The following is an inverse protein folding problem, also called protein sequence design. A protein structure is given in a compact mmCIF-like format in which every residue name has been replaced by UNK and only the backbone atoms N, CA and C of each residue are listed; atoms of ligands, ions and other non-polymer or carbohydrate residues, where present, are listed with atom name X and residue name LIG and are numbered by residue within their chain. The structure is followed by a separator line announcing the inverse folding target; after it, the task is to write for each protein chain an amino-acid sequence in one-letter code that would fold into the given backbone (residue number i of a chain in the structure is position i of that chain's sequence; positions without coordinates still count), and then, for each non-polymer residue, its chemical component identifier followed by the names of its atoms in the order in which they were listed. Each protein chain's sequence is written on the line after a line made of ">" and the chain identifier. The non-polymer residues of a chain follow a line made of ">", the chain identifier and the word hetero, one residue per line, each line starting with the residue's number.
data_IF_171784724649
#
_entry.id   IF_171784724649
#
_cell.length_a   1.000
_cell.length_b   1.000
_cell.length_c   1.000
_cell.angle_alpha   90.00
_cell.angle_beta   90.00
_cell.angle_gamma   90.00
#
_symmetry.space_group_name_H-M   'P 1'
#
loop_
_entity.id
_entity.type
_entity.pdbx_description
1 polymer ?
#
# COMPACT_ATOMS: atom_id res chain seq x y z
N UNK A 1 -21.10 -83.06 1.68
CA UNK A 1 -21.47 -81.43 1.40
C UNK A 1 -21.23 -79.82 2.33
N UNK A 2 -20.30 -78.98 1.91
CA UNK A 2 -19.54 -78.06 2.75
C UNK A 2 -19.22 -77.39 1.56
N UNK A 3 -19.57 -76.19 0.76
CA UNK A 3 -19.81 -75.25 0.20
C UNK A 3 -19.08 -74.37 0.83
N UNK A 4 -17.53 -74.06 -0.11
CA UNK A 4 -17.58 -72.60 -0.62
C UNK A 4 -17.71 -71.18 -0.03
N UNK A 5 -16.98 -70.56 0.69
CA UNK A 5 -16.72 -69.24 1.00
C UNK A 5 -15.62 -68.80 1.01
N UNK A 6 -15.49 -68.46 -0.32
CA UNK A 6 -13.85 -67.23 -0.59
C UNK A 6 -13.86 -66.73 -1.42
N UNK A 7 -14.54 -65.45 -1.59
CA UNK A 7 -14.82 -64.64 -2.37
C UNK A 7 -15.54 -63.54 -2.07
N UNK A 8 -15.15 -62.63 -1.30
CA UNK A 8 -15.56 -61.36 -1.25
C UNK A 8 -14.65 -60.75 -0.17
N UNK A 9 -13.48 -60.57 -0.22
CA UNK A 9 -12.51 -59.64 0.40
C UNK A 9 -11.24 -59.02 -0.26
N UNK A 10 -11.69 -58.53 -1.79
CA UNK A 10 -10.65 -57.94 -2.49
C UNK A 10 -11.01 -56.65 -3.15
N UNK A 11 -12.27 -56.19 -2.51
CA UNK A 11 -12.75 -55.00 -2.88
C UNK A 11 -13.42 -54.00 -2.25
N UNK A 12 -12.75 -53.65 -1.15
CA UNK A 12 -13.70 -52.72 -0.19
C UNK A 12 -11.67 -51.79 0.48
N UNK A 13 -10.70 -52.13 -0.37
CA UNK A 13 -9.32 -51.90 0.39
C UNK A 13 -8.29 -50.58 -0.96
N UNK A 14 -9.19 -50.39 -1.76
CA UNK A 14 -8.58 -49.88 -3.14
C UNK A 14 -9.70 -48.53 -3.07
N UNK A 15 -10.30 -47.41 -2.00
CA UNK A 15 -10.89 -46.25 -2.31
C UNK A 15 -10.83 -45.33 -1.12
N UNK A 16 -9.74 -45.25 -0.53
CA UNK A 16 -9.31 -44.75 0.96
C UNK A 16 -7.80 -44.35 0.88
N UNK A 17 -7.22 -43.68 -0.42
CA UNK A 17 -5.80 -42.90 -0.51
C UNK A 17 -5.79 -42.22 -1.67
N UNK A 18 -7.41 -41.58 -1.39
CA UNK A 18 -6.81 -40.12 -1.88
C UNK A 18 -6.94 -39.01 -0.83
N UNK A 19 -5.68 -39.32 -0.23
CA UNK A 19 -5.52 -38.22 0.93
C UNK A 19 -4.94 -37.06 0.14
N UNK A 20 -6.26 -36.26 0.14
CA UNK A 20 -6.50 -34.66 0.36
C UNK A 20 -5.43 -34.40 1.33
N UNK A 21 -3.71 -33.89 0.93
CA UNK A 21 -3.21 -33.36 1.36
C UNK A 21 -3.35 -31.64 1.36
N UNK A 22 -4.67 -31.62 1.79
CA UNK A 22 -5.53 -30.51 2.06
C UNK A 22 -4.83 -29.55 3.37
N UNK A 23 -3.57 -29.01 3.30
CA UNK A 23 -3.00 -28.42 4.29
C UNK A 23 -4.20 -27.02 4.23
N UNK A 24 -4.97 -27.09 5.40
CA UNK A 24 -5.97 -26.06 5.76
C UNK A 24 -5.17 -25.04 5.41
N UNK A 25 -5.73 -23.85 4.24
CA UNK A 25 -4.67 -22.96 3.97
C UNK A 25 -4.58 -21.83 4.88
N UNK A 26 -3.79 -21.53 5.58
CA UNK A 26 -3.35 -20.52 6.58
C UNK A 26 -3.96 -19.38 6.00
N UNK A 27 -4.98 -18.61 6.53
CA UNK A 27 -5.48 -16.92 6.63
C UNK A 27 -4.41 -16.31 6.67
N UNK A 28 -3.64 -15.56 5.22
CA UNK A 28 -2.95 -14.64 5.71
C UNK A 28 -3.23 -13.49 6.66
N UNK A 29 -2.06 -12.93 7.16
CA UNK A 29 -2.15 -11.52 8.11
C UNK A 29 -1.95 -9.91 7.41
N UNK A 30 -2.58 -10.37 6.17
CA UNK A 30 -2.76 -8.92 5.31
C UNK A 30 -3.42 -7.63 6.01
N UNK A 31 -3.54 -6.47 5.89
CA UNK A 31 -4.12 -5.22 6.54
C UNK A 31 -4.80 -4.11 5.44
N UNK A 32 -4.12 -4.39 4.12
CA UNK A 32 -4.88 -3.42 3.29
C UNK A 32 -5.70 -4.40 2.15
N UNK A 33 -5.48 -5.74 1.49
CA UNK A 33 -5.89 -6.98 1.40
C UNK A 33 -6.64 -7.68 2.04
N UNK A 34 -7.93 -7.60 1.54
CA UNK A 34 -8.58 -8.64 2.71
C UNK A 34 -8.32 -9.62 2.36
N UNK A 35 -8.02 -10.59 3.67
CA UNK A 35 -7.56 -12.30 3.59
C UNK A 35 -8.12 -13.16 3.39
N UNK A 36 -9.66 -12.51 4.31
CA UNK A 36 -10.85 -13.78 3.56
C UNK A 36 -11.09 -13.97 1.91
N UNK A 37 -11.10 -12.83 0.80
CA UNK A 37 -10.75 -12.50 -0.56
C UNK A 37 -9.80 -13.59 -1.08
N UNK A 38 -8.58 -13.36 -0.49
CA UNK A 38 -7.43 -13.77 -1.19
C UNK A 38 -7.75 -15.20 -0.53
N UNK A 39 -8.08 -15.81 0.24
CA UNK A 39 -8.88 -16.60 0.35
C UNK A 39 -9.66 -17.50 -0.49
N UNK A 40 -10.46 -17.15 -0.89
CA UNK A 40 -11.50 -17.27 -2.10
C UNK A 40 -10.98 -17.14 -2.94
N UNK A 41 -10.24 -16.13 -3.47
CA UNK A 41 -9.81 -15.98 -4.96
C UNK A 41 -8.47 -17.03 -5.05
N UNK A 42 -7.59 -17.74 -3.86
CA UNK A 42 -6.66 -18.78 -4.24
C UNK A 42 -7.64 -20.55 -4.00
N UNK A 43 -8.95 -20.59 -3.66
CA UNK A 43 -9.49 -21.55 -4.10
C UNK A 43 -10.45 -21.39 -5.20
N UNK A 44 -10.73 -20.36 -5.88
CA UNK A 44 -11.50 -20.58 -6.97
C UNK A 44 -9.89 -20.63 -7.83
N UNK A 45 -8.74 -20.19 -7.85
CA UNK A 45 -7.42 -20.54 -8.15
C UNK A 45 -7.80 -22.13 -9.00
N UNK A 46 -7.51 -23.01 -7.65
CA UNK A 46 -7.09 -24.46 -7.57
C UNK A 46 -8.36 -25.05 -8.24
N UNK A 47 -9.54 -24.75 -7.88
CA UNK A 47 -10.93 -25.34 -8.63
C UNK A 47 -11.30 -24.89 -10.27
N UNK A 48 -9.92 -24.59 -10.88
CA UNK A 48 -10.05 -24.39 -12.13
C UNK A 48 -10.85 -23.00 -12.89
N UNK A 49 -10.92 -22.01 -11.88
CA UNK A 49 -12.18 -20.77 -12.04
C UNK A 49 -11.13 -19.74 -13.43
N UNK A 50 -11.88 -19.88 -14.50
CA UNK A 50 -11.16 -18.86 -15.89
C UNK A 50 -10.62 -17.63 -15.29
N UNK A 51 -11.88 -16.51 -14.70
CA UNK A 51 -11.60 -15.40 -14.87
C UNK A 51 -10.31 -14.96 -13.87
N UNK A 52 -10.06 -16.02 -12.56
CA UNK A 52 -8.93 -16.27 -11.93
C UNK A 52 -7.26 -16.44 -12.04
N UNK A 53 -7.78 -17.59 -12.80
CA UNK A 53 -6.63 -17.94 -13.83
C UNK A 53 -6.00 -16.91 -14.92
N UNK A 54 -6.64 -15.78 -15.53
CA UNK A 54 -6.31 -15.01 -16.23
C UNK A 54 -5.49 -13.83 -15.08
N UNK A 55 -6.44 -13.35 -14.54
CA UNK A 55 -5.86 -12.36 -13.40
C UNK A 55 -4.52 -12.79 -12.91
N UNK A 56 -4.11 -14.33 -12.65
CA UNK A 56 -3.27 -15.29 -12.08
C UNK A 56 -2.27 -14.57 -13.37
N UNK A 57 -2.09 -15.03 -14.68
CA UNK A 57 -1.26 -14.47 -15.36
C UNK A 57 -1.22 -13.26 -15.76
N UNK A 58 -1.63 -12.59 -15.70
CA UNK A 58 -1.29 -10.88 -15.27
C UNK A 58 -0.43 -10.63 -14.66
N UNK A 59 -0.68 -10.80 -13.19
CA UNK A 59 0.11 -11.32 -12.06
C UNK A 59 1.55 -11.49 -12.73
N UNK A 60 1.56 -12.83 -12.87
CA UNK A 60 2.79 -13.59 -13.21
C UNK A 60 3.67 -12.86 -14.65
N UNK A 61 3.06 -12.13 -15.40
CA UNK A 61 3.59 -11.43 -16.12
C UNK A 61 4.40 -10.05 -15.31
N UNK A 62 3.92 -9.60 -14.82
CA UNK A 62 3.79 -8.37 -13.87
C UNK A 62 5.14 -8.50 -12.87
N UNK A 63 5.04 -9.96 -12.31
CA UNK A 63 6.18 -10.08 -11.56
C UNK A 63 7.57 -10.98 -11.85
N UNK A 64 7.35 -11.10 -13.49
CA UNK A 64 8.74 -11.25 -14.36
C UNK A 64 9.75 -10.03 -14.35
N UNK A 65 9.14 -9.32 -14.24
CA UNK A 65 10.03 -8.09 -14.26
C UNK A 65 10.88 -7.83 -12.90
N UNK A 66 10.12 -8.20 -11.88
CA UNK A 66 10.26 -8.00 -10.35
C UNK A 66 11.50 -9.17 -10.28
N UNK A 67 11.22 -10.89 -10.94
CA UNK A 67 12.12 -11.66 -10.43
C UNK A 67 13.79 -11.32 -11.37
N UNK A 68 13.56 -10.43 -12.55
CA UNK A 68 14.98 -9.84 -13.08
C UNK A 68 15.48 -8.23 -12.42
N UNK A 69 14.76 -8.05 -11.39
CA UNK A 69 16.08 -6.92 -10.66
C UNK A 69 17.06 -7.06 -9.98
N UNK A 70 17.88 -6.42 -9.99
CA UNK A 70 18.97 -6.10 -9.19
C UNK A 70 18.30 -5.52 -7.62
N UNK A 71 19.21 -5.63 -6.39
CA UNK A 71 18.79 -5.21 -5.43
C UNK A 71 18.93 -4.04 -5.11
N UNK A 72 17.40 -3.47 -4.43
CA UNK A 72 17.68 -2.17 -4.46
C UNK A 72 18.66 -1.50 -2.97
N UNK A 73 19.19 -0.73 -2.76
CA UNK A 73 19.84 -0.25 -1.86
C UNK A 73 20.04 1.46 -1.95
N UNK A 74 20.29 2.35 -0.79
CA UNK A 74 20.31 3.57 -0.28
C UNK A 74 21.63 3.96 -0.69
N UNK A 75 22.58 3.08 0.17
CA UNK A 75 24.03 3.39 -0.01
C UNK A 75 24.96 3.72 -1.15
N UNK A 76 24.31 3.39 -2.48
CA UNK A 76 24.74 3.30 -3.87
C UNK A 76 24.93 4.96 -4.45
N UNK A 77 24.22 6.13 -3.71
CA UNK A 77 23.78 7.22 -4.34
C UNK A 77 25.44 7.94 -4.32
N UNK A 78 25.19 8.78 -4.47
CA UNK A 78 26.37 9.74 -4.96
C UNK A 78 26.46 10.84 -4.51
N UNK A 79 25.19 11.09 -4.02
CA UNK A 79 25.56 12.46 -3.12
C UNK A 79 24.91 12.29 -1.62
N UNK A 80 26.07 12.42 -0.35
CA UNK A 80 26.28 11.99 0.24
C UNK A 80 25.27 12.66 1.35
N UNK A 81 24.41 11.98 2.45
CA UNK A 81 23.23 12.83 3.11
C UNK A 81 24.21 13.60 3.99
N UNK A 82 23.81 14.79 4.73
CA UNK A 82 24.79 15.91 5.52
C UNK A 82 25.25 14.93 6.90
N UNK A 83 24.52 13.87 7.44
CA UNK A 83 25.23 13.52 8.53
C UNK A 83 26.46 12.73 8.14
N UNK A 84 26.81 12.52 7.13
CA UNK A 84 27.91 11.70 6.38
C UNK A 84 27.50 10.17 6.43
N UNK A 85 26.19 9.68 6.89
CA UNK A 85 26.29 8.17 6.86
C UNK A 85 25.52 8.13 5.32
N UNK A 86 25.95 6.70 4.30
CA UNK A 86 25.10 6.57 3.41
C UNK A 86 24.09 5.65 3.71
N UNK A 87 23.82 4.94 4.97
CA UNK A 87 23.20 4.68 5.60
C UNK A 87 21.37 5.26 5.43
N UNK A 88 21.84 6.78 6.06
CA UNK A 88 20.53 7.45 5.96
C UNK A 88 19.91 7.62 4.68
N UNK A 89 18.13 7.41 4.57
CA UNK A 89 18.14 8.01 3.22
C UNK A 89 17.58 9.80 3.19
N UNK A 90 17.87 9.36 1.81
CA UNK A 90 18.23 10.66 1.12
C UNK A 90 16.68 11.41 0.36
N UNK A 91 16.29 12.17 -0.33
CA UNK A 91 15.82 13.15 -0.66
C UNK A 91 15.81 14.40 -1.11
N UNK A 92 15.20 15.05 -2.53
CA UNK A 92 14.74 16.59 -2.23
C UNK A 92 13.60 16.73 -2.82
N UNK A 93 12.93 17.93 -1.92
CA UNK A 93 11.53 18.51 -2.19
C UNK A 93 11.02 18.69 -3.68
N UNK A 94 9.63 18.28 -4.22
CA UNK A 94 9.68 17.33 -5.51
C UNK A 94 9.30 18.64 -5.91
N UNK A 95 8.86 19.74 -5.26
CA UNK A 95 8.56 20.83 -6.13
C UNK A 95 9.46 22.14 -5.78
N UNK A 96 10.39 22.08 -5.59
CA UNK A 96 11.51 23.41 -5.28
C UNK A 96 12.09 23.18 -6.47
N UNK A 97 12.24 24.74 -6.89
CA UNK A 97 13.06 25.22 -8.25
C UNK A 97 13.88 26.13 -7.49
N UNK A 98 15.03 26.31 -8.35
CA UNK A 98 15.94 27.26 -8.70
C UNK A 98 15.02 28.56 -8.67
N UNK A 99 16.09 29.61 -8.11
CA UNK A 99 15.32 30.90 -7.28
C UNK A 99 15.83 31.78 -8.63
N UNK A 100 14.86 32.45 -9.59
CA UNK A 100 16.04 32.75 -10.90
C UNK A 100 15.73 34.99 -9.81
N UNK A 101 15.71 34.80 -9.42
CA UNK A 101 16.13 36.13 -8.40
C UNK A 101 17.20 36.39 -7.75
N UNK A 102 18.03 35.14 -7.73
CA UNK A 102 19.10 35.07 -7.21
C UNK A 102 20.54 34.88 -7.88
N UNK A 103 21.65 35.31 -7.59
CA UNK A 103 22.68 35.14 -8.57
C UNK A 103 22.66 33.25 -8.47
N UNK A 104 22.86 32.66 -7.55
CA UNK A 104 23.23 31.06 -7.08
C UNK A 104 22.08 30.68 -7.50
N UNK A 105 20.88 30.67 -7.83
CA UNK A 105 19.56 30.13 -7.39
C UNK A 105 19.12 29.73 -6.10
N UNK A 106 19.35 30.36 -5.15
CA UNK A 106 18.93 29.64 -3.80
C UNK A 106 18.37 30.58 -2.86
N UNK A 107 17.86 30.65 -1.61
CA UNK A 107 17.44 29.42 -1.63
C UNK A 107 16.02 29.00 -2.46
N UNK A 108 16.09 27.33 -2.87
CA UNK A 108 14.66 26.90 -3.93
C UNK A 108 13.31 27.83 -3.41
N UNK A 109 12.82 27.86 -4.56
CA UNK A 109 11.54 28.83 -4.06
C UNK A 109 10.30 27.34 -5.10
N UNK A 110 9.11 27.21 -3.86
CA UNK A 110 8.23 26.30 -4.85
C UNK A 110 7.19 26.85 -5.67
N UNK A 111 6.83 25.11 -6.00
CA UNK A 111 6.02 25.68 -7.50
C UNK A 111 5.00 24.13 -7.70
N UNK A 112 3.86 24.54 -6.96
CA UNK A 112 3.20 23.79 -6.84
C UNK A 112 2.99 22.89 -7.73
N UNK A 113 2.55 21.04 -7.78
CA UNK A 113 2.37 20.54 -9.25
C UNK A 113 3.80 20.47 -10.19
N UNK A 114 4.59 21.22 -10.18
CA UNK A 114 5.84 21.51 -11.21
C UNK A 114 6.69 20.80 -10.40
N UNK A 115 7.20 19.00 -11.05
CA UNK A 115 8.46 18.48 -10.55
C UNK A 115 9.42 19.26 -10.89
N UNK A 116 10.28 19.66 -9.90
CA UNK A 116 12.04 19.28 -10.57
C UNK A 116 12.12 18.44 -10.80
N UNK A 117 12.78 18.30 -11.86
CA UNK A 117 13.49 16.47 -12.96
C UNK A 117 14.83 17.02 -11.38
N UNK A 118 15.78 17.41 -10.82
CA UNK A 118 16.32 17.43 -9.84
C UNK A 118 16.61 16.35 -8.84
N UNK A 119 15.21 16.03 -8.48
CA UNK A 119 14.99 14.92 -7.76
C UNK A 119 14.94 13.79 -8.10
N UNK A 120 15.68 13.76 -9.27
CA UNK A 120 15.95 12.02 -9.51
C UNK A 120 17.64 12.13 -9.50
N UNK A 121 18.16 13.04 -9.04
CA UNK A 121 19.98 13.16 -8.42
C UNK A 121 20.17 12.21 -7.59
N UNK A 122 19.13 12.13 -6.55
CA UNK A 122 18.64 10.95 -5.16
C UNK A 122 17.60 9.74 -5.23
N UNK A 123 18.27 8.69 -5.73
CA UNK A 123 16.93 7.68 -6.07
C UNK A 123 16.36 7.15 -5.22
N UNK A 124 16.57 7.45 -3.75
CA UNK A 124 15.89 7.07 -2.52
C UNK A 124 14.63 6.10 -3.03
N UNK A 125 13.93 7.87 -3.24
CA UNK A 125 12.50 7.94 -2.91
C UNK A 125 11.71 7.01 -4.17
N UNK A 126 12.55 6.71 -5.69
CA UNK A 126 12.31 5.55 -6.42
C UNK A 126 12.51 4.55 -6.17
N UNK A 127 13.79 3.80 -5.56
CA UNK A 127 13.93 2.69 -4.71
C UNK A 127 13.29 2.16 -4.19
N UNK A 128 12.74 2.90 -3.08
CA UNK A 128 11.31 2.69 -1.86
C UNK A 128 10.39 2.37 -2.83
N UNK A 129 9.65 3.34 -3.34
CA UNK A 129 8.37 2.79 -4.48
C UNK A 129 8.78 1.52 -5.07
N UNK A 130 9.89 1.37 -6.13
CA UNK A 130 9.71 0.06 -6.97
C UNK A 130 10.18 -1.21 -5.40
N UNK A 131 10.95 -1.25 -4.64
CA UNK A 131 10.73 -1.95 -3.79
C UNK A 131 9.49 -2.32 -3.41
N UNK A 132 8.61 -1.49 -2.77
CA UNK A 132 7.30 -2.01 -1.96
C UNK A 132 6.48 -2.63 -3.44
N UNK A 133 6.10 -2.05 -4.43
CA UNK A 133 5.23 -2.45 -5.93
C UNK A 133 6.37 -4.06 -5.76
N UNK A 134 7.50 -4.42 -5.86
CA UNK A 134 7.95 -5.51 -6.50
C UNK A 134 7.80 -6.46 -5.21
N UNK A 135 7.83 -5.87 -4.25
CA UNK A 135 7.57 -7.14 -3.02
C UNK A 135 5.99 -7.38 -2.81
N UNK A 136 5.31 -6.41 -3.29
CA UNK A 136 3.96 -7.03 -3.26
C UNK A 136 3.48 -7.83 -4.34
N UNK A 137 4.29 -7.75 -5.38
CA UNK A 137 3.89 -8.38 -6.74
C UNK A 137 4.42 -10.17 -6.60
N UNK A 138 5.81 -10.01 -6.07
CA UNK A 138 6.53 -11.11 -5.61
C UNK A 138 5.71 -11.79 -4.61
N UNK A 139 5.41 -11.42 -3.30
CA UNK A 139 4.41 -11.82 -2.28
C UNK A 139 3.37 -12.89 -2.88
N UNK A 140 2.26 -11.51 -3.52
CA UNK A 140 1.19 -11.92 -4.33
C UNK A 140 1.39 -13.27 -5.19
N UNK A 141 2.38 -13.20 -5.99
CA UNK A 141 2.44 -14.09 -7.08
C UNK A 141 2.98 -15.62 -6.16
N UNK A 142 3.92 -15.36 -4.91
CA UNK A 142 4.03 -16.42 -4.18
C UNK A 142 2.89 -16.90 -3.54
N UNK A 143 2.03 -16.29 -3.12
CA UNK A 143 0.97 -16.66 -2.40
C UNK A 143 0.04 -17.39 -3.08
N UNK A 144 -0.10 -16.87 -4.58
CA UNK A 144 -1.23 -17.87 -5.32
C UNK A 144 -0.79 -19.02 -6.13
N UNK A 145 0.85 -18.98 -6.26
CA UNK A 145 0.79 -20.32 -7.35
C UNK A 145 2.06 -20.87 -6.17
N UNK A 146 2.28 -20.78 -5.00
CA UNK A 146 3.24 -21.23 -4.26
C UNK A 146 4.79 -21.74 -4.51
N UNK A 147 4.81 -21.35 -5.84
CA UNK A 147 6.02 -20.82 -6.77
C UNK A 147 7.60 -20.18 -5.94
N UNK A 148 8.39 -20.98 -4.98
CA UNK A 148 9.44 -20.49 -4.53
C UNK A 148 10.31 -19.48 -4.91
N UNK A 149 10.48 -19.40 -6.46
CA UNK A 149 11.04 -18.57 -6.82
C UNK A 149 10.90 -16.87 -6.71
N UNK A 150 9.41 -16.98 -6.31
CA UNK A 150 9.23 -15.05 -5.97
C UNK A 150 9.43 -15.13 -4.83
N UNK A 151 9.31 -15.82 -3.82
CA UNK A 151 9.59 -15.67 -2.43
C UNK A 151 11.75 -15.80 -2.22
N UNK A 152 11.85 -16.32 -2.80
CA UNK A 152 13.36 -16.52 -3.01
C UNK A 152 14.20 -14.88 -3.33
N UNK A 153 13.38 -14.19 -4.53
CA UNK A 153 13.52 -12.95 -4.82
C UNK A 153 13.10 -11.96 -4.11
N UNK A 154 11.69 -12.20 -3.27
CA UNK A 154 11.60 -11.57 -2.58
C UNK A 154 12.18 -11.05 -0.90
N UNK A 155 13.15 -12.11 -0.57
CA UNK A 155 13.92 -12.02 0.89
C UNK A 155 15.22 -11.49 0.22
N UNK A 156 15.68 -11.88 -0.82
CA UNK A 156 16.85 -11.48 -1.66
C UNK A 156 16.54 -9.84 -1.40
N UNK A 157 15.78 -8.89 -1.99
CA UNK A 157 15.29 -7.79 -2.26
C UNK A 157 15.65 -6.91 -0.88
N UNK A 158 14.38 -7.80 0.12
CA UNK A 158 14.19 -7.10 1.50
C UNK A 158 15.23 -7.00 2.50
N UNK A 159 16.78 -8.42 2.07
CA UNK A 159 17.38 -8.59 2.89
C UNK A 159 18.49 -7.28 2.40
N UNK A 160 18.98 -7.84 1.43
CA UNK A 160 19.29 -6.11 0.69
C UNK A 160 19.26 -4.34 1.18
N UNK A 161 17.72 -4.34 1.42
CA UNK A 161 17.22 -3.10 1.71
C UNK A 161 17.31 -2.74 2.86
N UNK A 162 16.95 -4.22 4.00
CA UNK A 162 16.60 -3.50 5.33
C UNK A 162 17.69 -4.38 6.43
N UNK A 163 18.21 -5.49 5.80
CA UNK A 163 18.73 -6.11 6.70
C UNK A 163 20.28 -6.29 7.00
N UNK A 164 20.87 -6.58 5.25
CA UNK A 164 22.24 -6.56 5.22
C UNK A 164 23.13 -4.83 5.94
N UNK A 165 24.12 -5.40 6.92
CA UNK A 165 24.61 -4.35 7.40
C UNK A 165 25.01 -3.26 6.56
N UNK A 166 25.76 -4.18 5.85
CA UNK A 166 26.48 -3.50 4.40
C UNK A 166 25.61 -2.17 3.65
N UNK A 167 24.44 -2.61 3.31
CA UNK A 167 23.66 -2.20 2.36
C UNK A 167 22.21 -1.73 3.28
N UNK A 168 22.03 -1.85 4.32
CA UNK A 168 20.55 -1.59 4.68
C UNK A 168 20.45 0.10 4.81
N UNK A 169 18.92 0.78 4.92
CA UNK A 169 18.46 1.80 5.07
C UNK A 169 18.54 2.22 6.45
N UNK A 170 18.66 3.03 7.29
CA UNK A 170 18.65 3.48 9.02
C UNK A 170 16.85 3.35 8.90
N UNK A 171 16.43 3.22 9.78
CA UNK A 171 15.23 3.16 10.06
C UNK A 171 14.49 4.61 10.79
N UNK A 172 14.96 5.77 9.71
CA UNK A 172 14.88 7.04 10.19
C UNK A 172 14.20 7.63 8.28
N UNK A 173 13.93 9.22 8.67
CA UNK A 173 13.56 10.08 7.44
C UNK A 173 14.17 11.19 7.53
N UNK A 174 15.28 11.42 8.32
CA UNK A 174 15.83 12.61 8.79
C UNK A 174 15.63 13.52 7.64
N UNK A 175 16.63 13.34 6.55
CA UNK A 175 16.73 13.56 5.64
C UNK A 175 16.16 13.73 3.84
N UNK A 176 14.68 13.63 4.04
CA UNK A 176 13.88 13.28 3.06
C UNK A 176 13.19 14.93 2.72
N UNK A 177 13.17 14.91 1.25
CA UNK A 177 12.42 16.11 0.77
C UNK A 177 13.40 17.50 1.43
N UNK A 178 14.62 17.47 1.71
CA UNK A 178 15.60 18.70 1.37
C UNK A 178 15.32 19.43 0.61
N UNK A 179 14.97 20.72 0.77
CA UNK A 179 15.15 22.38 0.04
C UNK A 179 16.77 22.38 -0.22
N UNK A 180 16.98 22.79 -1.08
CA UNK A 180 18.64 23.43 -1.64
C UNK A 180 18.52 24.79 -1.15
N UNK A 181 19.24 25.25 -0.24
CA UNK A 181 19.75 26.43 0.04
C UNK A 181 18.49 26.84 1.46
N UNK A 182 18.37 25.72 2.25
CA UNK A 182 17.70 25.67 3.12
C UNK A 182 17.72 24.49 4.33
N UNK A 183 18.44 25.21 5.49
CA UNK A 183 19.15 24.58 6.76
C UNK A 183 17.52 24.23 7.09
N UNK A 184 16.81 23.10 6.84
CA UNK A 184 15.42 22.66 7.89
C UNK A 184 15.50 21.24 7.91
N UNK A 185 14.66 20.54 8.55
CA UNK A 185 14.09 18.93 8.51
C UNK A 185 12.48 19.74 8.08
N UNK A 186 11.88 18.53 7.39
CA UNK A 186 11.08 18.46 6.59
C UNK A 186 9.78 17.31 6.81
N UNK A 187 9.12 17.50 7.74
CA UNK A 187 7.56 16.43 7.86
C UNK A 187 7.04 15.99 7.22
N UNK A 188 6.85 16.96 6.27
CA UNK A 188 6.28 16.80 4.42
C UNK A 188 6.84 15.78 3.54
N UNK A 189 8.48 15.24 4.18
CA UNK A 189 9.21 14.28 3.59
C UNK A 189 8.33 12.62 4.11
N UNK A 190 7.85 12.88 5.14
CA UNK A 190 7.31 11.19 5.71
C UNK A 190 6.67 10.69 4.85
N UNK A 191 6.09 11.54 3.68
CA UNK A 191 4.91 10.91 2.58
C UNK A 191 5.78 10.21 1.88
N UNK A 192 6.85 9.98 1.76
CA UNK A 192 8.06 9.13 0.94
C UNK A 192 8.32 7.88 0.78
N UNK A 193 7.72 7.46 1.63
CA UNK A 193 7.58 6.01 2.57
C UNK A 193 6.42 5.43 2.40
N UNK A 194 5.59 6.28 1.78
CA UNK A 194 3.72 5.60 1.72
C UNK A 194 3.33 4.04 1.14
N UNK A 195 4.31 3.95 0.57
CA UNK A 195 4.17 2.65 0.05
C UNK A 195 4.74 1.26 1.24
N UNK A 196 5.50 1.92 1.78
CA UNK A 196 5.75 0.58 2.87
C UNK A 196 4.81 0.10 3.22
N UNK A 197 3.48 0.15 3.38
CA UNK A 197 2.25 -0.32 3.70
C UNK A 197 1.77 -1.54 3.00
N UNK A 198 2.15 -0.92 1.33
CA UNK A 198 1.63 -1.82 0.34
C UNK A 198 2.99 -3.10 0.01
N UNK A 199 4.29 -2.96 0.89
CA UNK A 199 5.38 -3.72 0.94
C UNK A 199 5.24 -4.51 1.76
N UNK A 200 4.83 -4.33 3.55
CA UNK A 200 4.21 -5.11 4.55
C UNK A 200 3.16 -6.24 4.42
N UNK A 201 2.35 -5.85 3.48
CA UNK A 201 0.97 -6.56 2.82
C UNK A 201 1.61 -7.72 2.19
N UNK A 202 2.81 -7.36 1.30
CA UNK A 202 3.69 -8.32 0.23
C UNK A 202 4.22 -9.46 1.15
N UNK A 203 4.88 -9.14 2.26
CA UNK A 203 5.97 -9.49 3.10
C UNK A 203 5.18 -10.67 3.93
N UNK A 204 3.35 -10.12 4.27
CA UNK A 204 3.18 -11.23 4.97
C UNK A 204 2.39 -12.16 4.31
N UNK A 205 2.17 -12.27 3.18
CA UNK A 205 1.98 -13.37 2.22
C UNK A 205 3.38 -14.29 2.21
N UNK A 206 4.83 -14.00 2.48
CA UNK A 206 5.94 -14.43 2.24
C UNK A 206 6.07 -15.64 3.30
N UNK A 207 5.14 -15.47 4.28
CA UNK A 207 5.41 -15.79 5.37
C UNK A 207 5.07 -17.85 5.81
N UNK A 208 5.90 -18.91 6.17
CA UNK A 208 5.99 -20.12 5.61
C UNK A 208 6.57 -20.22 4.56
N UNK A 209 7.39 -19.36 3.61
CA UNK A 209 8.19 -20.06 3.08
C UNK A 209 9.36 -20.03 3.34
N UNK A 210 10.28 -21.42 3.02
CA UNK A 210 11.68 -21.96 3.07
C UNK A 210 12.57 -20.61 2.66
N UNK A 211 12.20 -19.76 2.34
CA UNK A 211 13.30 -18.36 1.59
C UNK A 211 12.94 -17.29 2.42
N UNK A 212 12.01 -16.97 3.07
CA UNK A 212 11.56 -16.21 4.15
C UNK A 212 11.15 -16.82 5.23
N UNK A 213 12.49 -16.95 5.90
CA UNK A 213 12.68 -17.63 7.43
C UNK A 213 11.53 -16.50 8.85
N UNK A 214 11.72 -17.17 10.01
CA UNK A 214 11.00 -16.38 10.70
C UNK A 214 12.26 -15.65 11.32
N UNK A 215 13.22 -15.87 11.38
CA UNK A 215 14.26 -14.81 11.77
C UNK A 215 14.67 -13.69 11.05
N UNK A 216 14.47 -13.61 9.48
CA UNK A 216 13.87 -12.70 8.77
C UNK A 216 12.91 -11.79 9.10
N UNK A 217 12.18 -12.66 9.16
CA UNK A 217 10.52 -11.69 9.39
C UNK A 217 10.63 -11.29 10.85
N UNK A 218 11.18 -11.57 11.83
CA UNK A 218 11.37 -10.95 13.32
C UNK A 218 12.62 -9.59 12.81
N UNK A 219 13.75 -9.89 12.13
CA UNK A 219 14.47 -8.72 12.14
C UNK A 219 13.87 -7.84 11.21
N UNK A 220 12.54 -8.18 10.39
CA UNK A 220 12.10 -7.31 9.95
C UNK A 220 11.15 -6.32 10.71
N UNK A 221 11.13 -6.58 11.17
CA UNK A 221 10.05 -5.88 12.32
C UNK A 221 10.61 -5.69 13.07
N UNK A 222 11.82 -5.83 13.61
CA UNK A 222 13.13 -5.20 14.55
C UNK A 222 13.15 -3.63 13.78
N UNK A 223 13.25 -3.30 12.59
CA UNK A 223 13.89 -2.56 11.42
C UNK A 223 12.08 -1.51 12.10
N UNK A 224 11.26 -2.29 11.26
CA UNK A 224 9.87 -1.22 11.32
C UNK A 224 9.32 -0.72 13.03
N UNK A 225 9.65 -1.64 13.89
CA UNK A 225 9.23 -0.86 15.20
C UNK A 225 10.39 0.04 15.74
N UNK A 226 11.53 0.04 14.94
CA UNK A 226 12.41 1.28 15.27
C UNK A 226 11.86 2.40 14.29
N UNK A 227 11.43 2.48 12.87
CA UNK A 227 11.04 3.70 12.55
C UNK A 227 10.03 3.71 13.08
N UNK A 228 9.11 3.17 13.33
CA UNK A 228 7.50 3.29 13.80
C UNK A 228 8.09 4.14 15.44
N UNK A 229 9.45 3.51 16.08
CA UNK A 229 9.46 4.67 17.10
C UNK A 229 10.12 6.10 16.56
N UNK A 230 10.51 6.17 15.65
CA UNK A 230 11.26 7.69 15.02
C UNK A 230 9.47 8.42 14.57
N UNK A 231 9.15 7.63 13.71
CA UNK A 231 7.75 8.64 13.28
C UNK A 231 7.27 8.87 14.56
N UNK A 232 7.13 8.30 15.37
CA UNK A 232 6.39 9.09 16.52
C UNK A 232 7.14 9.62 17.70
N UNK A 233 8.43 10.24 17.80
CA UNK A 233 8.88 10.72 18.43
C UNK A 233 10.12 11.88 18.04
N UNK A 234 10.28 11.72 16.72
CA UNK A 234 11.06 12.55 16.13
C UNK A 234 10.43 13.52 15.69
N UNK A 235 11.38 14.95 15.47
CA UNK A 235 10.89 16.22 14.98
C UNK A 235 10.14 16.04 13.70
N UNK A 236 10.80 15.30 12.79
CA UNK A 236 9.92 15.20 10.83
C UNK A 236 9.16 14.11 11.08
N UNK A 237 8.69 13.34 11.64
CA UNK A 237 7.46 12.23 11.88
C UNK A 237 6.38 12.97 12.64
N UNK A 238 6.67 14.06 14.16
CA UNK A 238 5.72 14.94 14.83
C UNK A 238 5.20 16.19 13.47
N UNK A 239 6.02 16.74 12.75
CA UNK A 239 5.69 17.13 11.87
C UNK A 239 4.76 16.94 10.70
N UNK A 240 5.17 15.66 10.43
CA UNK A 240 4.45 14.72 9.46
C UNK A 240 3.06 14.47 9.61
N UNK A 241 2.96 13.81 11.10
CA UNK A 241 1.68 13.52 12.09
C UNK A 241 1.04 15.17 11.93
N UNK A 242 1.31 16.26 11.91
CA UNK A 242 0.59 17.77 12.34
C UNK A 242 0.20 18.25 11.23
N UNK A 243 0.37 17.61 9.67
CA UNK A 243 0.28 17.95 8.79
C UNK A 243 -1.31 18.07 8.26
N UNK A 244 -1.97 19.18 8.01
CA UNK A 244 -3.49 18.88 7.91
C UNK A 244 -4.19 18.25 6.34
N UNK A 245 -3.47 18.19 5.68
CA UNK A 245 -4.22 17.45 3.93
C UNK A 245 -3.55 15.75 4.34
N UNK A 246 -3.23 15.47 2.72
CA UNK A 246 -3.34 14.18 2.95
C UNK A 246 -1.78 13.64 3.20
N UNK A 247 -0.90 14.25 3.58
CA UNK A 247 0.50 13.83 4.13
C UNK A 247 0.43 13.38 5.79
N UNK A 248 -0.91 14.17 6.72
CA UNK A 248 -1.17 13.49 8.44
C UNK A 248 -1.94 12.31 7.86
N UNK A 249 -2.86 12.11 7.20
CA UNK A 249 -3.57 11.13 6.50
C UNK A 249 -2.58 9.49 5.81
N UNK A 250 -1.48 9.69 5.13
CA UNK A 250 -0.76 8.61 5.39
C UNK A 250 -0.04 8.47 6.42
N UNK A 251 0.59 9.56 6.83
CA UNK A 251 1.41 9.26 8.19
C UNK A 251 0.43 8.82 9.04
N UNK A 252 -0.74 8.77 9.36
CA UNK A 252 -1.84 7.63 10.02
C UNK A 252 -1.55 6.22 9.74
N UNK A 253 -1.89 5.98 8.33
CA UNK A 253 -2.08 5.06 7.80
C UNK A 253 -0.73 4.11 8.18
N UNK A 254 0.50 4.84 7.49
CA UNK A 254 1.95 4.43 7.72
C UNK A 254 1.76 4.28 9.26
N UNK A 255 1.90 4.63 10.26
CA UNK A 255 2.28 4.43 11.82
C UNK A 255 0.76 3.31 12.33
N UNK A 256 -0.07 2.86 11.33
CA UNK A 256 -1.14 2.41 12.01
C UNK A 256 -0.54 0.72 11.22
N UNK A 257 -0.11 0.81 10.52
CA UNK A 257 0.65 -0.38 9.82
C UNK A 257 1.33 -0.90 10.75
N UNK A 258 2.23 0.09 10.65
CA UNK A 258 3.54 -0.21 11.27
C UNK A 258 3.33 -0.77 11.96
N UNK A 259 2.42 0.16 13.54
CA UNK A 259 2.18 -1.11 14.84
C UNK A 259 1.39 -2.54 15.03
N UNK A 260 0.71 -2.59 13.31
CA UNK A 260 -0.17 -3.99 13.60
C UNK A 260 0.93 -5.10 13.08
N UNK A 261 1.87 -4.57 12.02
CA UNK A 261 3.12 -5.14 11.69
C UNK A 261 4.29 -5.77 12.47
N UNK A 262 4.49 -5.20 13.91
CA UNK A 262 5.05 -5.64 14.78
C UNK A 262 4.70 -5.96 16.16
N UNK A 263 2.71 -6.62 15.46
CA UNK A 263 2.10 -6.80 16.55
C UNK A 263 1.62 -6.05 17.77
N UNK A 264 1.70 -5.07 17.84
CA UNK A 264 1.39 -3.97 18.61
C UNK A 264 -0.52 -3.76 18.17
N UNK A 265 -1.36 -4.24 18.37
CA UNK A 265 -2.47 -3.80 18.13
C UNK A 265 -3.26 -2.82 19.39
N UNK A 266 -2.76 -2.61 19.97
CA UNK A 266 -3.11 -1.67 21.06
C UNK A 266 -3.04 -0.10 21.16
N UNK A 267 -1.32 -0.03 20.12
CA UNK A 267 -1.01 1.14 20.04
C UNK A 267 -1.72 1.46 18.01
N UNK A 268 -1.93 0.06 17.81
CA UNK A 268 -2.83 0.49 16.14
C UNK A 268 -4.36 1.83 16.77
N UNK A 269 -4.50 0.55 17.51
CA UNK A 269 -5.91 1.20 17.96
C UNK A 269 -5.84 2.52 18.48
N UNK A 270 -5.01 2.72 19.49
CA UNK A 270 -4.90 3.98 20.24
C UNK A 270 -4.81 5.23 19.08
N UNK A 271 -3.56 4.99 18.05
CA UNK A 271 -3.80 5.54 17.21
C UNK A 271 -4.82 6.65 16.07
N UNK A 272 -5.03 5.35 15.88
CA UNK A 272 -6.79 5.86 15.27
C UNK A 272 -7.21 6.52 16.11
N UNK A 273 -7.85 6.11 17.34
CA UNK A 273 -9.05 6.58 18.68
C UNK A 273 -8.50 8.24 18.58
N UNK A 274 -6.97 8.53 18.71
CA UNK A 274 -6.17 9.53 19.15
C UNK A 274 -5.96 10.83 17.61
N UNK A 275 -5.95 10.21 16.70
CA UNK A 275 -5.85 10.99 15.21
C UNK A 275 -6.32 10.93 14.37
N UNK A 276 -6.55 9.35 14.43
CA UNK A 276 -7.70 9.24 12.50
C UNK A 276 -9.43 10.40 12.91
N UNK A 277 -9.49 9.37 14.02
CA UNK A 277 -11.03 10.13 14.20
C UNK A 277 -11.03 11.70 13.99
N UNK A 278 -10.50 12.74 14.58
CA UNK A 278 -10.07 14.15 14.60
C UNK A 278 -9.79 14.52 13.36
N UNK A 279 -8.95 14.12 12.47
CA UNK A 279 -8.65 13.78 11.17
C UNK A 279 -9.79 14.29 10.04
N UNK A 280 -10.64 12.71 10.88
CA UNK A 280 -11.77 12.97 9.38
C UNK A 280 -12.42 14.09 9.55
N UNK A 281 -12.88 14.62 11.19
CA UNK A 281 -12.91 15.61 11.49
C UNK A 281 -12.70 16.71 11.16
N UNK A 282 -11.51 17.52 10.35
CA UNK A 282 -10.53 18.71 10.22
C UNK A 282 -10.72 18.30 8.66
N UNK A 283 -10.75 17.16 8.02
CA UNK A 283 -10.05 17.01 6.75
C UNK A 283 -11.31 17.19 5.13
N UNK A 284 -12.78 16.71 6.24
CA UNK A 284 -13.81 16.86 5.54
C UNK A 284 -14.99 17.87 6.03
N UNK A 285 -15.38 18.92 5.06
CA UNK A 285 -16.87 19.31 5.42
C UNK A 285 -17.61 18.28 5.69
N UNK A 286 -19.59 18.78 5.47
CA UNK A 286 -20.35 17.97 6.25
C UNK A 286 -21.08 17.72 4.89
N UNK A 287 -20.52 18.02 3.57
CA UNK A 287 -21.07 17.67 2.41
C UNK A 287 -19.91 16.50 1.64
N UNK A 288 -18.89 16.77 2.28
CA UNK A 288 -17.70 15.26 2.33
C UNK A 288 -16.47 15.64 1.07
N UNK A 289 -16.58 17.49 1.09
CA UNK A 289 -15.50 17.97 0.33
C UNK A 289 -13.75 17.88 1.02
N UNK A 290 -12.66 18.12 0.25
CA UNK A 290 -11.74 17.72 0.48
C UNK A 290 -10.83 19.32 0.46
N UNK A 291 -11.08 20.25 1.20
CA UNK A 291 -11.14 21.98 0.85
C UNK A 291 -9.00 22.12 0.23
N UNK A 292 -8.02 21.09 1.55
CA UNK A 292 -6.91 21.47 1.21
C UNK A 292 -6.41 20.87 -0.35
N UNK A 293 -7.05 19.61 0.11
CA UNK A 293 -6.38 19.04 -1.95
C UNK A 293 -7.12 19.58 -2.65
N UNK A 294 -8.60 20.09 -2.82
CA UNK A 294 -9.24 21.11 -3.83
C UNK A 294 -8.41 22.47 -4.08
N UNK A 295 -7.69 23.06 -2.83
CA UNK A 295 -6.79 23.85 -3.43
C UNK A 295 -4.88 23.72 -4.01
N UNK A 296 -5.21 22.42 -4.29
CA UNK A 296 -3.94 22.54 -5.31
C UNK A 296 -3.96 22.72 -6.78
N UNK A 297 -2.85 22.68 -7.13
CA UNK A 297 -3.08 22.87 -9.13
C UNK A 297 -3.01 21.42 -9.58
N UNK A 298 -2.73 20.37 -9.24
CA UNK A 298 -3.38 19.08 -9.46
C UNK A 298 -4.78 18.36 -8.28
N UNK A 299 -5.44 19.53 -8.22
CA UNK A 299 -6.55 19.15 -6.88
C UNK A 299 -7.50 17.79 -6.98
N UNK A 300 -7.62 17.26 -8.25
CA UNK A 300 -8.25 16.15 -8.78
C UNK A 300 -7.49 14.97 -8.41
N UNK A 301 -5.70 14.68 -8.31
CA UNK A 301 -5.06 13.57 -7.77
C UNK A 301 -4.95 13.35 -6.95
N UNK A 302 -4.57 14.92 -6.18
CA UNK A 302 -4.71 15.15 -4.37
C UNK A 302 -5.95 14.65 -3.48
N UNK A 303 -7.59 14.83 -4.20
CA UNK A 303 -8.43 14.14 -3.89
C UNK A 303 -8.96 12.86 -4.15
N UNK A 304 -8.34 12.17 -4.77
CA UNK A 304 -8.59 10.88 -5.40
C UNK A 304 -7.56 9.97 -3.95
N UNK A 305 -6.07 10.81 -4.18
CA UNK A 305 -4.64 10.28 -3.56
C UNK A 305 -5.13 10.02 -2.14
N UNK A 306 -5.60 11.23 -1.25
CA UNK A 306 -5.94 11.50 0.15
C UNK A 306 -7.36 10.37 0.61
N UNK A 307 -8.01 10.31 -0.14
CA UNK A 307 -9.46 9.31 -0.34
C UNK A 307 -8.87 7.84 -0.23
N UNK A 308 -7.67 7.80 -1.08
CA UNK A 308 -7.33 6.20 -1.18
C UNK A 308 -6.94 5.95 -0.09
N UNK A 309 -5.86 6.86 0.59
CA UNK A 309 -5.38 6.81 1.80
C UNK A 309 -5.92 6.75 2.90
N UNK A 310 -7.47 7.30 3.01
CA UNK A 310 -8.01 6.74 4.02
C UNK A 310 -9.22 5.45 3.52
N UNK A 311 -9.44 4.97 2.50
CA UNK A 311 -9.40 4.05 2.23
C UNK A 311 -9.01 2.90 3.05
N UNK A 312 -7.48 2.72 2.32
CA UNK A 312 -6.23 1.83 3.01
C UNK A 312 -6.19 2.07 4.51
N UNK A 313 -6.20 3.29 5.35
CA UNK A 313 -6.27 3.30 6.67
C UNK A 313 -7.46 2.57 7.50
N UNK A 314 -8.87 2.56 6.38
CA UNK A 314 -9.70 1.73 7.24
C UNK A 314 -9.52 0.19 7.18
N UNK A 315 -9.31 0.43 6.23
CA UNK A 315 -8.83 -1.44 5.91
C UNK A 315 -8.03 -2.19 7.49
N UNK A 316 -7.02 -1.07 7.15
CA UNK A 316 -5.93 -1.55 8.65
C UNK A 316 -6.81 -1.66 9.66
N UNK A 317 -7.64 -0.56 9.55
CA UNK A 317 -8.49 -0.70 11.08
C UNK A 317 -9.22 -1.89 11.56
N UNK A 318 -10.14 -2.48 10.43
CA UNK A 318 -10.59 -3.39 11.06
C UNK A 318 -9.95 -4.52 11.22
N UNK A 319 -8.27 -4.68 11.40
CA UNK A 319 -7.41 -5.74 11.89
C UNK A 319 -7.07 -5.07 13.35
N UNK A 320 -7.67 -4.57 14.06
CA UNK A 320 -7.33 -3.41 14.92
C UNK A 320 -8.76 -3.28 15.49
N UNK A 321 -9.50 -4.48 15.43
CA UNK A 321 -11.19 -4.25 15.89
C UNK A 321 -12.10 -2.74 15.69
N UNK A 322 -11.82 -1.95 14.57
CA UNK A 322 -12.25 -0.68 14.67
C UNK A 322 -12.62 -0.52 13.17
N UNK A 323 -13.93 -0.23 13.11
CA UNK A 323 -14.67 -0.09 11.86
C UNK A 323 -14.59 1.69 11.75
N UNK A 324 -13.67 2.03 11.05
CA UNK A 324 -13.55 3.47 10.31
C UNK A 324 -14.62 3.61 9.25
N UNK A 325 -15.21 2.74 8.39
CA UNK A 325 -15.96 2.81 7.27
C UNK A 325 -17.30 3.81 7.63
N UNK A 326 -17.60 2.91 8.66
CA UNK A 326 -19.20 3.78 9.31
C UNK A 326 -19.03 4.96 10.46
N UNK A 327 -17.77 5.34 10.63
CA UNK A 327 -17.51 6.41 11.46
C UNK A 327 -17.98 7.40 10.78
N UNK A 328 -18.59 8.45 11.54
CA UNK A 328 -19.26 9.80 11.88
C UNK A 328 -19.25 10.93 12.72
N UNK A 329 -18.15 11.36 11.83
CA UNK A 329 -17.98 12.83 13.45
C UNK A 329 -19.44 13.36 14.33
N UNK A 330 -19.12 14.24 15.30
CA UNK A 330 -20.07 14.31 15.98
C UNK A 330 -21.10 15.43 15.28
N UNK A 331 -19.51 16.40 13.90
CA UNK A 331 -20.52 17.34 13.03
C UNK A 331 -21.14 16.72 11.84
N UNK A 332 -21.25 15.82 11.80
CA UNK A 332 -21.77 14.51 10.35
C UNK A 332 -20.70 14.16 9.92
N UNK A 333 -19.84 14.51 9.52
CA UNK A 333 -18.43 14.19 8.42
C UNK A 333 -18.38 13.16 8.72
N UNK A 334 -17.84 12.27 7.36
CA UNK A 334 -17.54 10.99 7.15
C UNK A 334 -16.70 10.57 6.07
N UNK A 335 -16.08 9.16 5.95
CA UNK A 335 -15.66 8.59 4.89
C UNK A 335 -16.54 8.55 3.64
N UNK A 336 -17.81 7.89 3.95
CA UNK A 336 -18.87 7.94 3.26
C UNK A 336 -18.94 8.83 2.23
N UNK A 337 -19.39 10.38 3.29
CA UNK A 337 -20.05 11.72 2.56
C UNK A 337 -18.39 12.05 1.68
N UNK A 338 -17.60 11.78 1.88
CA UNK A 338 -16.19 12.26 0.84
C UNK A 338 -16.40 11.47 -0.33
N UNK A 339 -16.91 10.07 -0.26
CA UNK A 339 -16.53 9.11 -1.43
C UNK A 339 -17.67 9.38 -2.24
N UNK A 340 -18.96 9.81 -1.70
CA UNK A 340 -20.05 10.04 -2.33
C UNK A 340 -19.86 11.41 -3.15
N UNK A 341 -18.80 12.44 -2.63
CA UNK A 341 -19.33 13.91 -3.08
C UNK A 341 -18.17 13.78 -4.55
N UNK A 342 -17.23 12.99 -4.53
CA UNK A 342 -16.47 12.45 -5.80
C UNK A 342 -16.80 11.87 -6.81
N UNK A 343 -18.11 11.05 -6.34
CA UNK A 343 -18.87 9.96 -7.73
C UNK A 343 -19.46 11.35 -8.83
N UNK A 344 -20.16 12.24 -8.86
CA UNK A 344 -20.63 12.70 -10.17
C UNK A 344 -19.30 13.06 -10.88
N UNK A 345 -18.23 13.29 -10.27
CA UNK A 345 -16.66 13.82 -10.81
C UNK A 345 -16.31 12.57 -11.64
N UNK A 346 -15.58 11.56 -10.61
CA UNK A 346 -15.39 10.27 -11.11
C UNK A 346 -15.86 9.75 -12.29
N UNK A 347 -17.69 9.70 -12.29
CA UNK A 347 -18.44 9.43 -13.09
C UNK A 347 -18.47 10.05 -14.81
N UNK A 348 -17.88 11.40 -14.70
CA UNK A 348 -17.40 11.91 -16.00
C UNK A 348 -19.09 13.36 -15.90
N UNK A 349 -20.20 12.50 -15.14
CA UNK A 349 -21.51 13.29 -14.96
C UNK A 349 -21.39 14.67 -14.53
N UNK A 350 -20.11 15.11 -13.91
CA UNK A 350 -20.19 16.60 -13.42
C UNK A 350 -18.54 16.69 -14.01
N UNK A 351 -18.21 17.76 -14.92
CA UNK A 351 -16.98 18.87 -15.23
C UNK A 351 -16.61 18.81 -13.78
N UNK A 352 -15.32 18.64 -13.86
CA UNK A 352 -14.19 18.71 -12.34
C UNK A 352 -13.92 20.11 -12.36
N UNK A 353 -14.45 21.13 -11.49
CA UNK A 353 -14.38 22.53 -11.48
C UNK A 353 -13.20 23.18 -11.06
N UNK A 354 -12.39 22.14 -10.53
CA UNK A 354 -11.11 23.04 -9.60
C UNK A 354 -9.69 22.68 -10.49
N UNK A 355 -8.65 23.55 -9.64
CA UNK A 355 -7.13 23.49 -10.90
C UNK A 355 -6.75 21.40 -10.83
N UNK A 356 -6.72 21.14 -12.31
CA UNK A 356 -5.89 20.44 -12.32
C UNK A 356 -4.96 20.35 -13.84
N UNK A 357 -3.59 20.51 -13.28
CA UNK A 357 -2.73 21.30 -14.26
C UNK A 357 -1.95 20.02 -15.05
N UNK A 358 -1.96 18.68 -14.51
CA UNK A 358 -1.74 17.56 -14.93
C UNK A 358 -3.08 16.91 -15.74
N UNK A 359 -2.65 15.76 -17.03
CA UNK A 359 -4.00 15.07 -17.27
C UNK A 359 -4.56 14.50 -16.68
N UNK A 360 -6.30 15.24 -16.41
CA UNK A 360 -7.34 14.71 -15.58
C UNK A 360 -7.60 13.23 -15.95
N UNK A 361 -7.55 12.16 -15.24
CA UNK A 361 -7.17 10.68 -15.04
C UNK A 361 -8.25 10.26 -14.01
N UNK A 362 -9.90 10.21 -14.94
CA UNK A 362 -11.22 8.67 -13.83
C UNK A 362 -10.72 7.90 -13.43
N UNK A 363 -10.04 7.22 -14.20
CA UNK A 363 -9.50 5.70 -13.94
C UNK A 363 -8.38 5.40 -12.73
N UNK A 364 -7.97 6.96 -12.19
CA UNK A 364 -7.15 6.87 -10.71
C UNK A 364 -8.54 6.45 -9.51
N UNK A 365 -9.65 6.66 -9.77
CA UNK A 365 -10.79 6.69 -8.97
C UNK A 365 -11.45 5.04 -9.07
N UNK A 366 -10.86 4.92 -10.11
CA UNK A 366 -11.92 3.11 -10.34
C UNK A 366 -11.29 2.31 -9.05
N UNK A 367 -10.01 1.93 -8.34
CA UNK A 367 -9.73 0.92 -7.37
C UNK A 367 -10.41 1.58 -5.97
N UNK A 368 -10.48 2.98 -6.27
CA UNK A 368 -11.59 3.63 -4.72
C UNK A 368 -13.03 2.99 -4.57
N UNK A 369 -13.56 3.30 -6.29
CA UNK A 369 -15.05 2.69 -6.73
C UNK A 369 -15.50 1.44 -6.22
N UNK A 370 -14.18 0.28 -6.51
CA UNK A 370 -14.53 -1.06 -6.27
C UNK A 370 -14.26 -1.60 -4.61
N UNK A 371 -13.74 -0.37 -3.90
CA UNK A 371 -13.56 -0.62 -2.57
C UNK A 371 -14.69 -0.16 -1.97
N UNK A 372 -15.18 1.17 -2.43
CA UNK A 372 -16.73 1.55 -1.56
C UNK A 372 -17.81 0.93 -2.53
N UNK A 373 -17.68 0.09 -3.78
CA UNK A 373 -18.83 -1.03 -3.77
C UNK A 373 -18.49 -2.45 -2.76
N UNK A 374 -17.42 -2.74 -2.31
CA UNK A 374 -17.76 -3.36 -1.35
C UNK A 374 -18.21 -3.03 0.08
N UNK A 375 -17.77 -2.06 0.17
CA UNK A 375 -18.49 -1.21 1.72
C UNK A 375 -19.85 -0.29 1.74
N UNK A 376 -20.10 0.23 0.78
CA UNK A 376 -21.06 1.00 0.65
C UNK A 376 -22.09 0.70 0.14
N UNK A 377 -22.75 -0.84 0.03
CA UNK A 377 -24.06 -1.48 -0.78
C UNK A 377 -25.27 -0.11 -0.72
N UNK A 378 -25.26 0.87 -0.59
CA UNK A 378 -26.65 1.71 -0.72
C UNK A 378 -26.19 3.06 -1.83
N UNK A 379 -24.56 2.98 -2.47
CA UNK A 379 -24.23 3.60 -3.41
C UNK A 379 -23.96 3.38 -4.35
N UNK A 380 -25.03 3.66 -5.51
CA UNK A 380 -24.73 3.57 -6.67
C UNK A 380 -23.38 4.19 -7.76
N UNK A 381 -22.18 3.13 -7.58
CA UNK A 381 -21.46 3.59 -7.96
C UNK A 381 -21.20 2.91 -9.35
N UNK A 382 -21.87 2.47 -9.84
CA UNK A 382 -21.88 2.04 -11.76
C UNK A 382 -21.69 2.38 -12.35
N UNK A 383 -21.60 3.62 -12.68
CA UNK A 383 -21.10 4.89 -13.54
C UNK A 383 -19.84 5.20 -13.43
N UNK A 384 -19.51 4.82 -12.57
CA UNK A 384 -17.48 4.86 -12.13
C UNK A 384 -17.22 3.55 -13.10
N UNK A 385 -17.79 2.48 -12.51
CA UNK A 385 -17.35 1.17 -12.69
C UNK A 385 -17.18 0.56 -14.47
N UNK A 386 -18.56 0.80 -14.84
CA UNK A 386 -19.17 0.08 -16.00
C UNK A 386 -18.22 0.18 -17.35
N UNK A 387 -17.51 1.45 -17.34
CA UNK A 387 -16.16 1.33 -18.05
C UNK A 387 -14.78 0.82 -18.05
N UNK A 388 -14.85 -0.35 -17.16
CA UNK A 388 -13.77 -0.66 -16.89
C UNK A 388 -14.15 -2.48 -15.80
N UNK A 389 -15.46 -2.17 -16.16
CA UNK A 389 -16.00 -3.68 -15.36
C UNK A 389 -15.97 -4.55 -15.98
N UNK A 390 -16.07 -4.80 -17.30
CA UNK A 390 -16.11 -6.26 -18.04
C UNK A 390 -14.87 -6.83 -18.55
N UNK A 391 -13.81 -5.60 -18.20
CA UNK A 391 -12.15 -6.13 -18.11
C UNK A 391 -11.93 -7.17 -16.42
N UNK A 392 -12.74 -6.48 -15.33
CA UNK A 392 -12.20 -6.47 -14.05
C UNK A 392 -12.85 -7.99 -14.00
N UNK A 393 -14.14 -8.17 -14.26
CA UNK A 393 -14.90 -9.28 -14.00
C UNK A 393 -14.47 -10.58 -15.29
N UNK A 394 -13.87 -9.73 -16.03
CA UNK A 394 -13.17 -11.57 -17.17
C UNK A 394 -11.88 -11.98 -16.72
N UNK A 395 -11.08 -11.16 -15.18
CA UNK A 395 -9.64 -11.46 -15.16
C UNK A 395 -8.95 -10.33 -16.17
N UNK A 396 -8.99 -9.53 -17.01
CA UNK A 396 -8.58 -8.83 -17.57
C UNK A 396 -7.61 -7.73 -16.97
N UNK A 397 -7.78 -7.52 -15.63
CA UNK A 397 -6.96 -6.97 -14.52
C UNK A 397 -6.50 -7.86 -13.73
N UNK A 398 -5.22 -8.05 -12.87
CA UNK A 398 -4.84 -8.51 -11.96
C UNK A 398 -5.54 -8.03 -10.52
N UNK A 399 -5.91 -7.26 -10.30
CA UNK A 399 -6.83 -6.71 -9.48
C UNK A 399 -7.78 -7.41 -9.03
N UNK A 400 -8.61 -8.21 -9.87
CA UNK A 400 -9.52 -9.39 -9.76
C UNK A 400 -9.12 -9.80 -8.22
N UNK A 401 -7.66 -10.47 -8.48
CA UNK A 401 -7.12 -11.58 -7.29
C UNK A 401 -7.28 -10.83 -5.72
N UNK A 402 -7.28 -8.67 -6.04
CA UNK A 402 -6.92 -8.84 -4.63
C UNK A 402 -8.02 -7.38 -4.33
N UNK A 403 -8.87 -7.05 -5.44
CA UNK A 403 -9.84 -5.87 -4.94
C UNK A 403 -10.78 -6.32 -4.07
N UNK A 404 -11.62 -5.83 -2.68
CA UNK A 404 -12.53 -5.92 -2.37
C UNK A 404 -13.78 -5.35 -3.58
N UNK A 405 -14.61 -5.98 -4.31
CA UNK A 405 -15.96 -6.08 -4.98
C UNK A 405 -16.95 -7.05 -4.77
N UNK A 406 -18.20 -6.73 -5.18
CA UNK A 406 -19.74 -6.95 -5.26
C UNK A 406 -19.90 -7.68 -6.02
#
# INVERSE_FOLDING_TARGET
>A
MKTSTQSTLFLFLFLLIFAFNGLAQVRPNTFLMNPDLLMQNKFKLNAGNEQCLSALKLLISNSSVALNRAPYTIVNKTITPPSGDMHDYLSLATYWWPNPNTSDGLPYIKKDGQMNPEVNEVKDMIYVRELSKDIRLLGLSYYFTNDEKYAKKAAELLKVFFLNSATKMNPNLKYTQIVRGVDNENGVGTIDTERFVDLIDGVQLLVGSPSWTAENHEALKGWFNQYLNWMLTSVVGLEGAAQPNNIGTFHNLQVVSYALFVGNKTLAKSLIEKQAYSRIESQFTVEGKQELELSRTNSWTYSTKNLEAWFKLASCAESAGINLWDYTTPSGKSLKKAFQWMLPFASGSKAWPYQQISTLSLDQFVPIGRTGSAVYKDVNIQPVLSPTHAKFVSGSIMDLLVSRYY
#
